data_IF_123790915925
#
_entry.id   IF_123790915925
#
_cell.length_a   1.000
_cell.length_b   1.000
_cell.length_c   1.000
_cell.angle_alpha   90.00
_cell.angle_beta   90.00
_cell.angle_gamma   90.00
#
_symmetry.space_group_name_H-M   'P 1'
#
loop_
_entity.id
_entity.type
_entity.pdbx_description
1 polymer ?
#
# COMPACT_ATOMS: atom_id res chain seq x y z
N UNK A 1 28.35 -4.61 -8.70
CA UNK A 1 27.40 -5.56 -9.82
C UNK A 1 25.98 -5.57 -9.53
N UNK A 2 25.57 -5.60 -8.05
CA UNK A 2 24.14 -6.28 -8.13
C UNK A 2 23.08 -4.68 -8.27
N UNK A 3 23.94 -3.58 -7.83
CA UNK A 3 23.14 -2.56 -7.78
C UNK A 3 23.15 -2.06 -9.05
N UNK A 4 24.17 -2.18 -9.76
CA UNK A 4 24.35 -1.95 -11.60
C UNK A 4 23.45 -2.51 -12.25
N UNK A 5 22.72 -3.79 -11.86
CA UNK A 5 21.83 -4.57 -12.82
C UNK A 5 20.71 -4.03 -12.58
N UNK A 6 20.22 -4.16 -11.28
CA UNK A 6 19.18 -3.76 -10.86
C UNK A 6 18.88 -1.73 -11.63
N UNK A 7 19.90 -0.96 -11.86
CA UNK A 7 19.78 0.42 -12.13
C UNK A 7 20.07 0.25 -14.12
N UNK A 8 20.95 -0.72 -14.68
CA UNK A 8 21.09 -0.96 -16.03
C UNK A 8 19.43 -1.83 -16.59
N UNK A 9 19.10 -2.66 -16.00
CA UNK A 9 18.03 -3.47 -16.38
C UNK A 9 16.06 -3.32 -15.74
N UNK A 10 16.73 -2.80 -15.10
CA UNK A 10 15.36 -2.49 -14.03
C UNK A 10 14.60 -3.63 -13.69
N UNK A 11 15.12 -4.80 -13.61
CA UNK A 11 14.98 -5.85 -12.65
C UNK A 11 15.33 -6.21 -11.29
N UNK A 12 14.52 -6.83 -10.74
CA UNK A 12 15.28 -7.85 -9.36
C UNK A 12 16.35 -8.33 -9.74
N UNK A 13 17.21 -8.32 -8.14
CA UNK A 13 18.59 -8.89 -8.25
C UNK A 13 18.30 -9.69 -6.81
N UNK A 14 18.85 -10.99 -6.36
CA UNK A 14 19.46 -11.31 -5.83
C UNK A 14 20.57 -11.66 -5.43
N UNK A 15 21.01 -11.18 -4.01
CA UNK A 15 22.34 -11.81 -3.68
C UNK A 15 22.04 -12.64 -2.42
N UNK A 16 22.83 -13.91 -3.11
CA UNK A 16 22.72 -14.75 -1.87
C UNK A 16 23.97 -14.74 -0.90
N UNK A 17 24.14 -14.55 0.43
CA UNK A 17 24.94 -14.26 1.66
C UNK A 17 24.97 -15.60 2.19
N UNK A 18 25.80 -16.66 1.59
CA UNK A 18 26.55 -17.57 2.80
C UNK A 18 27.04 -17.53 3.92
N UNK A 19 26.53 -17.48 4.93
CA UNK A 19 27.10 -17.54 6.25
C UNK A 19 26.45 -18.42 6.83
N UNK A 20 26.80 -18.63 8.57
CA UNK A 20 26.46 -19.17 9.57
C UNK A 20 25.95 -18.35 10.52
N UNK A 21 24.92 -19.11 11.11
CA UNK A 21 24.53 -18.32 12.86
C UNK A 21 25.30 -18.93 13.87
N UNK A 22 25.80 -17.78 14.36
CA UNK A 22 26.92 -18.21 15.77
C UNK A 22 26.27 -18.53 16.90
N UNK A 23 24.78 -18.51 17.06
CA UNK A 23 23.80 -18.69 18.01
C UNK A 23 22.53 -19.33 17.76
N UNK A 24 21.99 -20.12 18.68
CA UNK A 24 20.28 -20.53 18.34
C UNK A 24 19.54 -19.73 17.37
N UNK A 25 18.21 -20.01 17.33
CA UNK A 25 17.40 -19.58 16.89
C UNK A 25 17.16 -17.71 17.31
N UNK A 26 17.65 -18.03 18.58
CA UNK A 26 17.89 -16.75 19.70
C UNK A 26 18.89 -16.77 20.64
N UNK A 27 19.07 -16.07 21.33
CA UNK A 27 20.94 -16.51 21.67
C UNK A 27 20.66 -17.59 22.99
N UNK A 28 19.17 -17.74 23.50
CA UNK A 28 18.73 -18.35 24.79
C UNK A 28 18.82 -19.94 24.22
N UNK A 29 18.49 -19.97 23.07
CA UNK A 29 18.29 -21.59 22.65
C UNK A 29 19.24 -22.00 22.28
N UNK A 30 19.28 -23.50 22.73
CA UNK A 30 20.18 -24.98 22.26
C UNK A 30 20.09 -25.33 21.10
N UNK A 31 21.12 -24.63 20.09
CA UNK A 31 21.19 -25.22 19.02
C UNK A 31 21.81 -26.96 18.49
N UNK A 32 22.76 -27.06 19.69
CA UNK A 32 23.55 -28.17 19.43
C UNK A 32 21.98 -29.56 19.78
N UNK A 33 20.80 -29.27 20.23
CA UNK A 33 19.84 -30.32 19.97
C UNK A 33 19.42 -31.12 18.92
N UNK A 34 19.70 -29.91 17.81
CA UNK A 34 19.13 -30.37 16.58
C UNK A 34 20.27 -30.62 15.27
N UNK A 35 21.83 -29.36 16.02
CA UNK A 35 22.30 -29.12 14.31
C UNK A 35 23.47 -29.42 15.00
N UNK A 36 24.28 -30.66 16.02
CA UNK A 36 25.26 -30.99 16.79
C UNK A 36 26.28 -30.49 15.84
N UNK A 37 26.47 -31.43 15.10
CA UNK A 37 27.90 -31.46 13.85
C UNK A 37 28.64 -29.96 13.20
N UNK A 38 27.16 -29.17 12.73
CA UNK A 38 27.50 -27.53 12.58
C UNK A 38 27.52 -26.41 13.63
N UNK A 39 27.25 -27.23 14.31
CA UNK A 39 27.78 -26.25 15.52
C UNK A 39 29.00 -26.35 15.97
N UNK A 40 29.46 -27.74 16.17
CA UNK A 40 30.62 -27.88 16.56
C UNK A 40 31.58 -27.10 15.59
N UNK A 41 31.43 -27.16 13.68
CA UNK A 41 32.47 -26.55 13.18
C UNK A 41 32.25 -25.03 13.78
N UNK A 42 31.04 -24.75 13.33
CA UNK A 42 31.05 -23.03 14.09
C UNK A 42 31.74 -22.74 15.03
N UNK A 43 31.97 -23.26 16.18
CA UNK A 43 32.34 -23.26 17.40
C UNK A 43 34.10 -23.51 17.06
N UNK A 44 34.85 -23.70 16.71
CA UNK A 44 36.11 -24.22 15.81
C UNK A 44 36.50 -22.87 14.73
N UNK A 45 35.37 -22.37 14.05
CA UNK A 45 35.75 -21.38 13.54
C UNK A 45 35.69 -20.08 13.79
N UNK A 46 36.83 -19.00 13.16
CA UNK A 46 36.95 -17.82 13.67
C UNK A 46 35.80 -17.14 13.07
N UNK A 47 35.49 -15.66 13.94
CA UNK A 47 34.39 -14.65 13.07
C UNK A 47 34.85 -14.00 11.59
N UNK A 48 34.10 -14.02 11.25
CA UNK A 48 34.29 -13.41 9.66
C UNK A 48 35.09 -12.09 10.05
N UNK A 49 35.04 -11.09 11.24
CA UNK A 49 35.93 -10.04 11.54
C UNK A 49 37.27 -10.28 12.01
N UNK A 50 36.99 -11.46 12.82
CA UNK A 50 39.32 -12.06 12.91
C UNK A 50 39.25 -12.41 11.96
N UNK A 51 38.84 -13.34 10.79
CA UNK A 51 39.29 -13.59 9.75
C UNK A 51 40.16 -12.10 8.61
N UNK A 52 38.89 -11.64 8.46
CA UNK A 52 39.47 -10.21 7.77
C UNK A 52 40.56 -9.33 8.23
N UNK A 53 40.22 -9.03 9.92
CA UNK A 53 41.50 -8.23 10.41
C UNK A 53 43.16 -8.98 10.48
N UNK A 54 43.00 -10.18 10.10
CA UNK A 54 44.00 -11.40 10.44
C UNK A 54 44.64 -11.05 8.68
N UNK A 55 43.44 -11.05 7.93
CA UNK A 55 44.04 -10.71 6.40
C UNK A 55 44.43 -9.10 5.94
N UNK A 56 43.91 -8.31 6.70
CA UNK A 56 44.63 -6.43 6.57
C UNK A 56 45.75 -6.10 7.03
N UNK A 57 45.97 -7.48 8.07
CA UNK A 57 47.46 -7.25 8.39
C UNK A 57 48.63 -7.80 7.70
N UNK A 58 48.06 -9.36 7.10
CA UNK A 58 48.72 -9.48 6.48
C UNK A 58 49.09 -8.93 5.01
N UNK A 59 48.69 -8.28 4.63
CA UNK A 59 48.44 -7.32 3.50
C UNK A 59 49.52 -5.70 3.55
N UNK A 60 49.06 -5.29 4.88
CA UNK A 60 49.92 -4.11 5.55
C UNK A 60 48.97 -3.18 5.54
N UNK A 61 47.45 -3.47 5.08
CA UNK A 61 46.64 -2.32 4.92
C UNK A 61 46.35 -1.83 6.48
N UNK A 62 46.18 -2.53 7.70
CA UNK A 62 46.15 -2.00 8.64
C UNK A 62 47.14 -2.80 10.06
N UNK A 63 47.48 -1.98 11.02
CA UNK A 63 48.41 -2.65 11.96
C UNK A 63 47.33 -3.44 12.79
N UNK A 64 47.61 -4.24 13.80
CA UNK A 64 46.97 -5.06 15.07
C UNK A 64 46.16 -3.77 16.06
N UNK A 65 47.16 -3.16 15.95
CA UNK A 65 47.31 -1.96 17.02
C UNK A 65 45.90 -1.06 16.57
N UNK A 66 46.05 -0.20 15.18
CA UNK A 66 44.74 0.31 14.96
C UNK A 66 43.25 -0.23 15.10
N UNK A 67 43.08 -2.04 14.12
CA UNK A 67 42.31 -2.03 14.25
C UNK A 67 42.04 -2.79 15.76
N UNK A 68 42.60 -2.78 17.06
CA UNK A 68 41.88 -2.59 18.30
C UNK A 68 41.69 -1.71 18.97
N UNK A 69 42.59 -0.56 18.19
CA UNK A 69 41.79 0.64 18.99
C UNK A 69 39.99 0.95 18.66
N UNK A 70 40.17 0.61 16.72
CA UNK A 70 39.08 0.67 16.57
C UNK A 70 37.87 -0.22 17.23
N UNK A 71 38.15 -1.18 17.90
CA UNK A 71 37.16 -1.81 18.95
C UNK A 71 37.18 -1.22 20.19
N UNK A 72 37.94 -0.70 20.27
CA UNK A 72 38.03 -0.13 21.76
C UNK A 72 36.94 1.28 21.70
N UNK A 73 37.15 1.72 20.66
CA UNK A 73 36.75 3.07 20.33
C UNK A 73 35.21 2.82 20.38
N UNK A 74 34.89 1.84 19.49
CA UNK A 74 33.08 1.53 18.96
C UNK A 74 32.79 1.12 20.61
N UNK A 75 33.26 0.16 21.28
CA UNK A 75 32.89 0.14 22.39
C UNK A 75 32.78 1.09 23.87
N UNK A 76 33.64 1.99 23.47
CA UNK A 76 33.39 3.21 24.22
C UNK A 76 32.30 4.19 23.61
N UNK A 77 32.22 4.28 22.65
CA UNK A 77 31.04 4.60 22.33
C UNK A 77 29.12 4.00 22.36
N UNK A 78 29.31 2.61 22.34
CA UNK A 78 28.28 1.83 22.84
C UNK A 78 28.13 2.05 24.33
N UNK A 79 29.02 2.20 25.24
CA UNK A 79 28.71 2.34 26.51
C UNK A 79 28.41 3.98 27.30
N UNK A 80 28.91 4.54 26.02
CA UNK A 80 28.55 5.82 26.31
C UNK A 80 27.05 6.00 25.92
N UNK A 81 26.58 5.93 24.91
CA UNK A 81 25.32 5.62 24.24
C UNK A 81 24.27 4.97 25.79
N UNK A 82 25.06 4.03 26.14
CA UNK A 82 24.20 3.63 27.07
C UNK A 82 24.29 4.46 28.63
N UNK A 83 25.06 4.98 28.84
CA UNK A 83 25.23 5.74 29.83
C UNK A 83 23.91 7.09 29.29
N UNK A 84 24.15 8.01 28.36
CA UNK A 84 23.17 8.68 27.93
C UNK A 84 21.72 8.27 28.18
N UNK A 85 21.66 6.95 27.60
CA UNK A 85 20.06 6.99 27.30
C UNK A 85 19.49 6.75 28.79
N UNK A 86 20.10 6.85 29.95
CA UNK A 86 19.26 7.28 30.81
C UNK A 86 18.56 8.68 31.02
N UNK A 87 19.44 9.57 30.21
CA UNK A 87 18.57 11.12 30.32
C UNK A 87 17.56 11.45 28.35
N UNK A 88 17.84 10.53 28.03
CA UNK A 88 17.54 10.36 26.46
C UNK A 88 15.52 10.49 26.65
N UNK A 89 15.09 11.38 25.80
CA UNK A 89 13.52 11.69 25.71
C UNK A 89 13.44 10.87 24.11
N UNK A 90 12.78 10.24 24.00
CA UNK A 90 12.18 10.12 23.01
C UNK A 90 11.81 11.06 21.93
N UNK A 91 12.48 12.14 20.39
CA UNK A 91 11.72 13.04 20.24
C UNK A 91 11.14 12.00 19.16
N UNK A 92 9.57 12.10 19.16
CA UNK A 92 8.50 11.54 18.17
C UNK A 92 9.06 12.25 16.67
N UNK A 93 9.11 11.49 16.12
CA UNK A 93 9.43 11.59 14.15
C UNK A 93 10.46 10.71 13.44
N UNK A 94 9.91 9.89 12.56
CA UNK A 94 10.35 9.42 11.43
C UNK A 94 10.29 10.07 10.65
N UNK A 95 11.06 9.53 9.09
CA UNK A 95 11.06 9.96 8.01
C UNK A 95 9.84 10.23 7.20
N UNK A 96 9.04 9.16 7.36
CA UNK A 96 7.35 9.26 7.07
C UNK A 96 6.88 10.58 7.71
N UNK A 97 7.10 10.92 8.75
CA UNK A 97 6.00 11.62 9.46
C UNK A 97 5.79 13.38 9.00
N UNK A 98 7.28 13.38 8.48
CA UNK A 98 7.26 15.00 7.58
C UNK A 98 6.03 15.14 6.42
N UNK A 99 5.75 13.91 5.63
CA UNK A 99 4.65 13.77 4.75
C UNK A 99 3.39 14.00 5.26
N UNK A 100 3.25 13.72 6.56
CA UNK A 100 1.84 14.16 7.13
C UNK A 100 1.76 14.92 8.18
N UNK A 101 2.60 16.02 8.13
CA UNK A 101 2.81 17.33 9.06
C UNK A 101 1.41 18.13 9.30
N UNK A 102 0.15 17.88 8.13
CA UNK A 102 -0.50 18.95 7.76
C UNK A 102 -2.12 17.59 8.35
N UNK A 103 -1.88 16.63 9.15
CA UNK A 103 -2.45 15.30 9.49
C UNK A 103 -2.56 15.20 10.38
N UNK A 104 -3.62 15.52 11.63
CA UNK A 104 -3.79 14.93 12.88
C UNK A 104 -3.36 14.03 13.17
N UNK A 105 -3.17 14.54 14.65
CA UNK A 105 -2.23 13.08 15.86
C UNK A 105 -3.08 12.08 15.92
N UNK A 106 -2.75 11.32 16.11
CA UNK A 106 -3.37 9.87 16.72
C UNK A 106 -4.14 10.10 17.85
N UNK A 107 -3.86 11.28 18.36
CA UNK A 107 -4.32 11.67 19.60
C UNK A 107 -6.09 12.43 19.96
N UNK A 108 -5.99 12.73 18.07
CA UNK A 108 -7.19 13.82 18.05
C UNK A 108 -8.28 12.95 17.16
N UNK A 109 -9.64 13.34 17.75
CA UNK A 109 -11.08 12.44 17.03
C UNK A 109 -10.84 13.30 15.52
N UNK A 110 -10.63 12.60 14.76
CA UNK A 110 -11.28 13.79 13.86
C UNK A 110 -13.04 14.24 13.76
N UNK A 111 -13.33 15.39 12.93
CA UNK A 111 -14.53 15.67 13.06
C UNK A 111 -15.22 15.73 11.59
N UNK A 112 -16.33 15.07 11.40
CA UNK A 112 -16.81 14.83 9.92
C UNK A 112 -16.95 16.33 9.63
N UNK A 113 -16.67 16.35 8.32
CA UNK A 113 -16.29 17.40 7.46
C UNK A 113 -17.61 17.39 6.29
N UNK A 114 -17.93 18.09 6.29
CA UNK A 114 -18.47 18.85 4.83
C UNK A 114 -17.90 18.32 3.33
N UNK A 115 -18.41 16.98 3.07
CA UNK A 115 -18.07 16.73 1.16
C UNK A 115 -18.85 17.07 0.46
N UNK A 116 -19.53 17.98 0.58
CA UNK A 116 -20.91 18.29 -0.31
C UNK A 116 -20.13 19.48 -1.47
N UNK A 117 -20.40 19.09 -2.46
CA UNK A 117 -19.84 20.11 -3.55
C UNK A 117 -21.13 21.09 -4.51
N UNK A 118 -21.02 21.68 -5.05
CA UNK A 118 -22.05 22.47 -6.09
C UNK A 118 -22.25 21.70 -7.05
N UNK A 119 -23.44 21.14 -7.31
CA UNK A 119 -24.32 20.96 -8.92
C UNK A 119 -23.08 21.28 -10.13
N UNK A 120 -23.10 22.45 -10.09
CA UNK A 120 -22.06 23.05 -11.20
C UNK A 120 -20.84 22.17 -11.28
N UNK A 121 -20.22 21.67 -10.39
CA UNK A 121 -18.76 20.64 -10.71
C UNK A 121 -19.26 19.55 -10.40
N UNK A 122 -20.47 19.26 -10.53
CA UNK A 122 -20.90 17.21 -10.43
C UNK A 122 -21.39 17.50 -12.20
N UNK A 123 -21.87 18.23 -12.67
CA UNK A 123 -22.47 18.54 -13.75
C UNK A 123 -21.18 18.78 -15.29
N UNK A 124 -20.03 19.70 -14.60
CA UNK A 124 -18.89 19.47 -15.28
C UNK A 124 -18.05 18.51 -15.48
N UNK A 125 -17.90 17.57 -14.45
CA UNK A 125 -17.54 16.22 -14.14
C UNK A 125 -18.27 15.32 -15.47
N UNK A 126 -19.44 15.31 -14.98
CA UNK A 126 -20.50 14.56 -15.44
C UNK A 126 -20.45 14.94 -17.07
N UNK A 127 -20.30 15.83 -17.72
CA UNK A 127 -20.43 16.03 -18.83
C UNK A 127 -19.05 15.96 -19.75
N UNK A 128 -18.16 15.90 -18.77
CA UNK A 128 -16.49 15.06 -18.95
C UNK A 128 -16.29 14.06 -19.08
N UNK A 129 -16.58 13.19 -18.15
CA UNK A 129 -16.52 11.98 -18.14
C UNK A 129 -17.17 10.60 -19.04
N UNK A 130 -18.32 11.58 -19.26
CA UNK A 130 -19.31 10.40 -20.16
C UNK A 130 -18.86 10.89 -21.20
N UNK A 131 -18.11 12.01 -22.09
CA UNK A 131 -17.68 12.16 -23.17
C UNK A 131 -16.94 11.61 -24.17
N UNK A 132 -17.60 10.67 -24.84
CA UNK A 132 -16.66 9.61 -25.75
C UNK A 132 -15.99 10.79 -26.53
N UNK A 133 -14.53 10.47 -26.88
CA UNK A 133 -13.84 10.86 -28.28
C UNK A 133 -14.42 10.34 -29.93
N UNK A 134 -13.89 11.83 -30.69
CA UNK A 134 -14.40 11.77 -31.79
C UNK A 134 -13.79 10.70 -32.51
N UNK A 135 -12.42 9.97 -31.90
CA UNK A 135 -11.78 9.30 -32.74
C UNK A 135 -11.89 7.57 -31.74
N UNK A 136 -12.44 7.62 -31.00
CA UNK A 136 -12.72 6.61 -29.90
C UNK A 136 -13.77 5.50 -30.68
N UNK A 137 -13.72 4.10 -30.79
CA UNK A 137 -14.60 3.19 -31.40
C UNK A 137 -14.78 2.46 -29.76
N UNK A 138 -15.92 3.07 -29.11
CA UNK A 138 -16.53 2.53 -27.77
C UNK A 138 -17.47 1.12 -28.11
N UNK A 139 -17.93 0.35 -27.47
CA UNK A 139 -18.85 -0.97 -27.72
C UNK A 139 -20.30 0.20 -27.25
N UNK A 140 -21.08 -0.52 -28.05
CA UNK A 140 -22.44 0.06 -28.56
C UNK A 140 -23.41 -0.03 -26.72
N UNK A 141 -23.09 -0.67 -26.05
CA UNK A 141 -23.76 -1.22 -24.94
C UNK A 141 -23.00 0.02 -23.48
N UNK A 142 -22.02 0.03 -24.00
CA UNK A 142 -21.30 0.78 -22.74
C UNK A 142 -21.57 2.40 -23.63
N UNK A 143 -21.96 2.62 -24.66
CA UNK A 143 -22.01 3.82 -25.13
C UNK A 143 -23.17 4.70 -24.51
N UNK A 144 -24.78 2.98 -24.47
CA UNK A 144 -25.80 3.60 -24.05
C UNK A 144 -25.46 3.91 -22.59
N UNK A 145 -24.83 3.08 -21.39
CA UNK A 145 -24.57 3.04 -19.89
C UNK A 145 -24.26 4.71 -19.97
N UNK A 146 -22.95 5.19 -20.57
CA UNK A 146 -22.54 6.47 -20.74
C UNK A 146 -23.65 7.46 -20.95
N UNK A 147 -24.79 7.49 -21.91
CA UNK A 147 -25.60 8.27 -22.35
C UNK A 147 -26.78 8.65 -21.28
N UNK A 148 -27.14 7.51 -20.43
CA UNK A 148 -28.06 7.40 -19.35
C UNK A 148 -27.70 7.63 -17.59
N UNK A 149 -26.42 7.39 -18.20
CA UNK A 149 -25.05 8.64 -16.72
C UNK A 149 -25.82 9.98 -16.73
N UNK A 150 -24.97 10.31 -18.01
CA UNK A 150 -24.94 11.83 -18.75
C UNK A 150 -26.43 12.13 -18.74
N UNK A 151 -27.72 11.83 -18.59
CA UNK A 151 -29.10 12.11 -18.69
C UNK A 151 -29.27 12.10 -16.61
N UNK A 152 -28.96 11.10 -16.27
CA UNK A 152 -29.13 10.93 -14.55
C UNK A 152 -28.51 12.34 -13.64
N UNK A 153 -27.05 12.55 -13.86
CA UNK A 153 -26.52 13.78 -13.85
C UNK A 153 -27.17 15.31 -14.82
N UNK A 154 -27.80 15.61 -15.30
CA UNK A 154 -28.45 16.55 -16.00
C UNK A 154 -29.53 16.59 -15.65
N UNK A 155 -30.34 15.79 -14.95
CA UNK A 155 -31.82 15.62 -14.23
C UNK A 155 -31.76 15.72 -12.99
N UNK A 156 -30.49 15.39 -12.37
CA UNK A 156 -30.10 15.31 -10.56
C UNK A 156 -31.01 14.17 -9.76
N UNK A 157 -31.23 13.13 -10.60
CA UNK A 157 -31.91 12.20 -9.92
C UNK A 157 -31.66 10.84 -10.92
N UNK A 158 -31.62 9.76 -10.00
CA UNK A 158 -31.88 8.51 -10.34
C UNK A 158 -30.58 7.97 -10.32
N UNK A 159 -29.58 8.79 -10.12
CA UNK A 159 -27.81 8.54 -9.99
C UNK A 159 -27.54 7.12 -9.12
N UNK A 160 -27.06 6.16 -9.81
CA UNK A 160 -26.89 5.06 -9.33
C UNK A 160 -25.25 5.18 -8.63
N UNK A 161 -24.82 3.78 -8.01
CA UNK A 161 -24.05 3.80 -7.43
C UNK A 161 -22.07 4.11 -7.82
N UNK A 162 -22.58 3.57 -9.17
CA UNK A 162 -21.22 3.60 -10.28
C UNK A 162 -20.95 5.24 -10.53
N UNK A 163 -22.13 5.77 -10.69
CA UNK A 163 -22.57 7.03 -11.41
C UNK A 163 -21.85 7.97 -9.97
N UNK A 164 -22.23 7.53 -9.35
CA UNK A 164 -22.23 8.75 -7.91
C UNK A 164 -20.57 8.27 -7.17
N UNK A 165 -20.10 7.54 -7.39
CA UNK A 165 -18.35 6.88 -7.59
C UNK A 165 -17.62 7.67 -8.28
N UNK A 166 -17.91 7.97 -9.60
CA UNK A 166 -17.28 8.32 -10.77
C UNK A 166 -17.10 10.19 -10.37
N UNK A 167 -18.78 10.82 -9.94
CA UNK A 167 -18.50 11.75 -9.52
C UNK A 167 -17.54 12.52 -8.43
N UNK A 168 -17.51 11.77 -7.56
CA UNK A 168 -16.70 11.46 -6.15
C UNK A 168 -14.92 11.52 -6.59
N UNK A 169 -14.90 10.53 -7.38
CA UNK A 169 -13.16 10.87 -7.88
C UNK A 169 -13.14 11.76 -8.67
N UNK A 170 -13.89 12.45 -9.63
CA UNK A 170 -13.63 13.76 -10.46
C UNK A 170 -13.38 14.60 -9.11
N UNK A 171 -14.60 14.96 -8.12
CA UNK A 171 -14.11 15.78 -7.32
C UNK A 171 -12.84 15.92 -6.32
N UNK A 172 -12.27 15.24 -6.61
CA UNK A 172 -11.05 14.48 -5.50
C UNK A 172 -9.85 14.84 -6.72
N UNK A 173 -10.50 14.38 -8.02
CA UNK A 173 -9.13 14.77 -8.99
C UNK A 173 -9.31 16.44 -9.14
N UNK A 174 -10.35 16.81 -9.07
CA UNK A 174 -10.30 18.38 -9.44
C UNK A 174 -9.68 19.40 -8.51
N UNK A 175 -9.27 18.66 -7.31
CA UNK A 175 -8.74 19.51 -5.92
C UNK A 175 -7.11 19.72 -6.43
N UNK A 176 -6.58 19.00 -7.33
CA UNK A 176 -5.02 19.79 -8.03
C UNK A 176 -4.41 18.18 -7.11
N UNK A 177 -4.16 18.53 -5.90
CA UNK A 177 -3.00 17.71 -5.16
C UNK A 177 -3.12 16.40 -4.78
N UNK A 178 -4.65 15.67 -4.82
CA UNK A 178 -5.03 14.71 -4.35
C UNK A 178 -5.72 13.75 -5.40
N UNK A 179 -4.82 12.37 -5.20
CA UNK A 179 -4.76 11.33 -6.63
C UNK A 179 -5.78 10.35 -6.29
N UNK A 180 -6.41 9.79 -7.12
CA UNK A 180 -6.72 8.43 -6.85
C UNK A 180 -6.66 7.18 -7.47
N UNK A 181 -6.63 6.11 -6.58
CA UNK A 181 -5.59 5.07 -6.60
C UNK A 181 -6.66 3.92 -6.61
N UNK A 182 -7.10 3.68 -7.40
CA UNK A 182 -7.92 1.83 -7.46
C UNK A 182 -6.86 0.54 -8.16
N UNK A 183 -7.06 -0.32 -6.87
CA UNK A 183 -6.12 -1.62 -6.95
C UNK A 183 -7.08 -2.64 -6.85
N UNK A 184 -7.29 -3.93 -7.86
CA UNK A 184 -7.78 -5.31 -7.63
C UNK A 184 -7.97 -5.10 -8.91
N UNK A 185 -8.34 -6.96 -8.59
CA UNK A 185 -9.08 -7.22 -10.05
C UNK A 185 -10.10 -6.93 -10.97
N UNK A 186 -9.81 -7.37 -12.08
CA UNK A 186 -10.84 -6.20 -12.85
C UNK A 186 -11.48 -5.45 -12.12
N UNK A 187 -10.99 -3.96 -11.94
CA UNK A 187 -11.86 -3.34 -10.50
C UNK A 187 -12.25 -1.93 -11.95
N UNK A 188 -11.63 -2.26 -13.16
CA UNK A 188 -11.63 -1.13 -14.35
C UNK A 188 -12.90 -1.21 -15.09
N UNK A 189 -12.75 -2.36 -15.49
CA UNK A 189 -14.64 -2.49 -15.58
C UNK A 189 -15.36 -3.02 -14.14
N UNK A 190 -14.71 -3.29 -13.39
CA UNK A 190 -15.94 -4.01 -11.90
C UNK A 190 -16.34 -5.45 -12.48
N UNK A 191 -15.86 -5.77 -11.30
CA UNK A 191 -16.49 -7.75 -11.52
C UNK A 191 -18.18 -7.28 -11.97
N UNK A 192 -19.19 -6.47 -11.67
CA UNK A 192 -20.47 -6.58 -11.67
C UNK A 192 -20.87 -5.93 -13.18
N UNK A 193 -19.73 -5.34 -13.96
CA UNK A 193 -19.51 -4.60 -15.39
C UNK A 193 -20.16 -3.41 -14.79
N UNK A 194 -19.61 -2.72 -13.78
CA UNK A 194 -20.73 -1.84 -13.03
C UNK A 194 -19.90 -0.16 -13.23
N UNK A 195 -18.65 -0.69 -13.02
CA UNK A 195 -18.02 1.05 -13.15
C UNK A 195 -17.26 1.64 -14.22
N UNK A 196 -16.68 0.83 -15.25
CA UNK A 196 -16.53 1.18 -17.04
C UNK A 196 -15.57 2.54 -16.79
N UNK A 197 -14.62 2.72 -15.97
CA UNK A 197 -13.46 4.01 -15.60
C UNK A 197 -12.36 3.88 -16.88
N UNK A 198 -12.19 2.90 -17.45
CA UNK A 198 -11.55 2.28 -18.62
C UNK A 198 -12.16 1.77 -19.16
N UNK A 199 -11.93 2.37 -20.81
CA UNK A 199 -12.88 1.85 -22.08
C UNK A 199 -11.79 1.58 -23.01
N UNK A 200 -11.97 0.41 -23.73
CA UNK A 200 -10.76 -0.48 -25.07
C UNK A 200 -11.88 -0.08 -26.24
N UNK A 201 -11.33 0.38 -26.77
CA UNK A 201 -11.44 0.88 -28.47
C UNK A 201 -11.48 -0.51 -29.11
N UNK A 202 -12.68 -0.70 -29.61
CA UNK A 202 -13.20 -1.93 -30.57
C UNK A 202 -12.41 -2.07 -31.71
N UNK A 203 -11.07 -1.30 -32.48
CA UNK A 203 -11.07 -1.56 -33.56
C UNK A 203 -9.43 -1.93 -32.53
N UNK A 204 -8.88 -0.77 -32.29
CA UNK A 204 -7.07 -0.72 -31.69
C UNK A 204 -6.54 -0.76 -30.77
N UNK A 205 -7.72 -1.33 -29.68
CA UNK A 205 -7.74 -1.97 -28.77
C UNK A 205 -6.84 -0.82 -27.75
N UNK A 206 -7.04 0.56 -28.16
CA UNK A 206 -6.70 1.77 -27.96
C UNK A 206 -6.97 1.67 -26.24
N UNK A 207 -6.30 1.87 -24.87
CA UNK A 207 -7.18 2.66 -23.53
C UNK A 207 -7.31 3.92 -23.20
N UNK A 208 -8.57 4.39 -23.13
CA UNK A 208 -9.05 5.79 -22.11
C UNK A 208 -9.43 5.52 -21.27
N UNK A 209 -9.21 6.12 -20.10
CA UNK A 209 -9.21 6.71 -18.91
C UNK A 209 -10.09 7.78 -18.91
N UNK A 210 -11.69 7.74 -18.33
CA UNK A 210 -12.45 9.06 -18.93
C UNK A 210 -12.12 9.96 -17.70
N UNK A 211 -12.02 9.87 -16.63
CA UNK A 211 -11.69 11.01 -15.39
C UNK A 211 -10.39 11.30 -15.35
N UNK A 212 -9.54 11.00 -16.66
CA UNK A 212 -8.10 11.52 -16.48
C UNK A 212 -8.06 12.88 -17.47
N UNK A 213 -9.37 12.85 -18.27
CA UNK A 213 -9.62 13.91 -19.32
C UNK A 213 -10.85 14.69 -18.94
N UNK A 214 -10.78 15.40 -17.67
CA UNK A 214 -11.76 16.19 -16.99
C UNK A 214 -11.63 17.87 -17.47
N UNK A 215 -10.65 17.99 -18.22
CA UNK A 215 -9.94 19.42 -18.61
C UNK A 215 -9.50 20.06 -17.50
N UNK A 216 -8.45 21.15 -18.08
CA UNK A 216 -7.92 22.03 -16.92
C UNK A 216 -6.73 21.51 -16.34
N UNK A 217 -6.60 22.17 -15.08
CA UNK A 217 -5.31 21.47 -13.81
C UNK A 217 -6.13 20.71 -12.99
N UNK A 218 -6.14 18.93 -13.12
CA UNK A 218 -6.37 18.21 -12.17
C UNK A 218 -5.16 17.10 -12.08
N UNK A 219 -5.60 16.58 -10.77
CA UNK A 219 -4.73 14.80 -10.57
C UNK A 219 -4.61 13.83 -11.38
N UNK A 220 -4.13 12.85 -10.92
CA UNK A 220 -4.58 11.94 -12.03
C UNK A 220 -5.21 10.73 -11.19
N UNK A 221 -6.06 9.71 -11.85
CA UNK A 221 -6.69 8.76 -11.58
C UNK A 221 -5.75 7.72 -12.00
N UNK A 222 -5.17 6.60 -10.87
CA UNK A 222 -4.88 5.36 -11.15
C UNK A 222 -5.77 4.39 -10.86
N UNK A 223 -5.84 3.84 -12.05
CA UNK A 223 -7.09 2.30 -11.74
C UNK A 223 -6.39 1.37 -12.65
N UNK A 224 -6.11 -0.25 -11.58
CA UNK A 224 -5.08 -0.89 -12.01
C UNK A 224 -5.73 -1.94 -12.42
N UNK A 225 -5.62 -3.22 -13.02
CA UNK A 225 -6.29 -4.14 -12.89
C UNK A 225 -5.18 -5.20 -12.24
N UNK A 226 -5.26 -5.65 -11.11
CA UNK A 226 -3.85 -6.27 -10.56
C UNK A 226 -4.05 -8.04 -10.94
N UNK A 227 -3.04 -8.68 -10.54
CA UNK A 227 -2.59 -9.95 -10.94
C UNK A 227 -3.91 -10.48 -9.84
N UNK A 228 -4.10 -11.99 -9.85
CA UNK A 228 -4.97 -12.94 -9.29
C UNK A 228 -3.86 -13.19 -7.37
N UNK A 229 -3.86 -12.19 -7.01
CA UNK A 229 -3.02 -11.98 -5.55
C UNK A 229 -3.85 -10.95 -4.72
N UNK A 230 -4.32 -11.58 -3.72
CA UNK A 230 -5.13 -10.69 -2.65
C UNK A 230 -4.14 -10.60 -1.44
N UNK A 231 -3.33 -11.22 -1.06
CA UNK A 231 -2.20 -10.73 0.12
C UNK A 231 -1.19 -9.84 -0.37
N UNK A 232 0.11 -10.11 -1.64
CA UNK A 232 0.73 -9.50 -2.15
C UNK A 232 0.52 -7.76 -2.61
N UNK A 233 -1.02 -7.73 -3.36
CA UNK A 233 -1.80 -6.17 -3.52
C UNK A 233 -2.10 -5.79 -2.88
N UNK A 234 -2.96 -5.86 -1.73
CA UNK A 234 -3.59 -5.33 -0.66
C UNK A 234 -2.13 -4.87 0.09
N UNK A 235 -1.00 -5.74 0.38
CA UNK A 235 0.56 -5.49 0.71
C UNK A 235 1.07 -3.89 -0.10
N UNK A 236 0.65 -4.18 -1.19
CA UNK A 236 1.38 -3.04 -1.86
C UNK A 236 0.45 -2.00 -1.82
N UNK A 237 -0.80 -1.68 -1.62
CA UNK A 237 -1.81 -1.14 -1.58
C UNK A 237 -0.89 -0.14 -0.45
N UNK A 238 -1.47 -0.50 0.48
CA UNK A 238 -1.18 -0.25 2.25
C UNK A 238 0.11 0.13 2.31
N UNK A 239 1.14 -0.30 1.58
CA UNK A 239 2.66 0.72 1.50
C UNK A 239 2.53 2.06 0.47
N UNK A 240 1.90 1.79 -0.27
CA UNK A 240 1.11 2.89 -0.87
C UNK A 240 0.80 4.45 -0.38
N UNK A 241 -0.31 3.98 0.86
CA UNK A 241 -0.82 4.71 1.74
C UNK A 241 -0.78 4.90 2.67
N UNK A 242 0.41 4.47 2.91
CA UNK A 242 1.25 4.89 4.29
C UNK A 242 1.94 6.29 3.39
N UNK A 243 2.68 5.93 2.32
CA UNK A 243 3.74 7.38 1.69
C UNK A 243 2.90 8.36 1.44
N UNK A 244 1.95 7.85 0.79
CA UNK A 244 0.71 8.61 0.13
C UNK A 244 -0.06 9.86 0.98
N UNK A 245 -0.12 10.88 1.87
CA UNK A 245 -1.82 11.23 2.39
C UNK A 245 -2.39 11.81 1.31
N UNK A 246 -1.44 12.55 0.68
CA UNK A 246 -2.32 13.32 -0.42
C UNK A 246 -3.06 12.16 -1.82
N UNK A 247 -3.20 11.49 -1.04
CA UNK A 247 -3.70 10.29 -2.15
C UNK A 247 -4.93 9.20 -1.46
N UNK A 248 -6.25 9.17 -1.89
CA UNK A 248 -7.50 8.29 -2.16
C UNK A 248 -6.86 6.90 -2.43
N UNK A 249 -6.63 6.12 -1.58
CA UNK A 249 -5.96 4.62 -2.13
C UNK A 249 -7.20 3.63 -1.56
N UNK A 250 -7.38 2.80 -2.86
CA UNK A 250 -8.80 1.96 -2.89
C UNK A 250 -8.04 0.61 -2.96
N UNK A 251 -8.25 -0.25 -2.34
CA UNK A 251 -8.05 -1.95 -2.48
C UNK A 251 -9.64 -2.59 -3.09
N UNK A 252 -10.18 -3.53 -4.33
CA UNK A 252 -11.11 -3.61 -4.25
C UNK A 252 -11.06 -5.29 -4.43
N UNK A 253 -11.38 -5.76 -3.50
CA UNK A 253 -11.57 -7.78 -3.86
C UNK A 253 -12.64 -7.71 -4.78
N UNK A 254 -12.33 -9.00 -5.33
CA UNK A 254 -13.19 -9.35 -6.66
C UNK A 254 -14.93 -9.52 -5.86
N UNK A 255 -14.87 -10.24 -4.55
CA UNK A 255 -15.94 -10.75 -3.69
C UNK A 255 -15.53 -10.56 -2.34
N UNK A 256 -16.49 -9.90 -1.46
CA UNK A 256 -15.69 -9.95 0.17
C UNK A 256 -14.86 -10.98 0.66
N UNK A 257 -15.75 -12.19 0.49
CA UNK A 257 -14.70 -13.17 0.92
C UNK A 257 -13.46 -13.97 0.58
N UNK A 258 -12.91 -13.02 -0.19
CA UNK A 258 -11.41 -13.27 -1.05
C UNK A 258 -10.66 -12.47 0.03
N UNK A 259 -11.13 -11.31 0.64
CA UNK A 259 -10.22 -10.55 1.67
C UNK A 259 -9.39 -11.73 2.54
N UNK A 260 -10.00 -12.90 2.78
CA UNK A 260 -9.20 -13.51 4.11
C UNK A 260 -8.08 -14.21 3.36
N UNK A 261 -7.44 -14.27 1.89
CA UNK A 261 -6.25 -14.64 1.57
C UNK A 261 -4.90 -13.36 2.29
N UNK A 262 -5.32 -12.28 2.46
CA UNK A 262 -4.96 -10.90 2.94
C UNK A 262 -4.85 -10.37 4.15
N UNK A 263 -4.97 -11.58 5.26
CA UNK A 263 -5.56 -12.08 6.24
C UNK A 263 -4.56 -11.46 7.21
N UNK A 264 -3.20 -11.46 6.66
CA UNK A 264 -1.99 -11.35 7.22
C UNK A 264 -1.93 -10.12 7.26
N UNK A 265 -2.06 -9.12 6.50
CA UNK A 265 -2.14 -8.01 6.07
C UNK A 265 -2.86 -6.98 6.64
N UNK A 266 -4.10 -7.20 6.60
CA UNK A 266 -5.69 -6.62 7.13
C UNK A 266 -4.96 -6.51 9.03
N UNK A 267 -4.40 -8.14 10.08
CA UNK A 267 -4.36 -7.87 11.56
C UNK A 267 -3.26 -7.15 11.25
N UNK A 268 -1.84 -7.39 10.77
CA UNK A 268 -0.89 -6.98 10.79
C UNK A 268 -0.37 -5.35 10.54
N UNK A 269 -1.25 -4.87 9.63
CA UNK A 269 -0.73 -3.47 9.09
C UNK A 269 -1.98 -2.94 9.14
N UNK A 270 -3.20 -2.94 8.45
CA UNK A 270 -4.46 -1.56 8.36
C UNK A 270 -4.95 -1.93 10.12
N UNK A 271 -5.19 -2.83 10.37
CA UNK A 271 -5.78 -2.94 11.77
C UNK A 271 -4.99 -2.20 12.71
N UNK A 272 -3.84 -2.76 12.89
CA UNK A 272 -2.89 -2.36 14.04
C UNK A 272 -1.95 -1.94 14.23
N UNK A 273 -1.92 -1.24 12.64
CA UNK A 273 -0.49 -0.27 12.31
C UNK A 273 -0.24 1.15 12.89
N UNK A 274 -1.33 2.18 12.90
CA UNK A 274 -1.46 3.18 13.82
C UNK A 274 -0.81 3.21 14.97
N UNK A 275 -1.22 2.10 16.01
CA UNK A 275 -1.19 1.74 17.22
C UNK A 275 0.49 1.40 17.68
N UNK A 276 0.97 0.14 16.58
CA UNK A 276 2.06 -0.49 17.36
C UNK A 276 3.11 0.48 16.57
N UNK A 277 2.98 1.06 15.42
CA UNK A 277 4.22 1.87 14.67
C UNK A 277 3.69 3.25 14.34
N UNK A 278 2.50 4.13 15.40
CA UNK A 278 2.42 5.45 15.27
C UNK A 278 2.22 5.74 13.40
N UNK A 279 1.35 5.15 12.41
CA UNK A 279 1.71 4.98 11.20
C UNK A 279 -0.17 5.07 10.90
N UNK A 280 -0.10 6.39 10.48
CA UNK A 280 -1.63 6.49 10.01
C UNK A 280 -1.72 6.04 8.16
N UNK A 281 -2.77 5.50 8.16
CA UNK A 281 -3.20 5.09 6.62
C UNK A 281 -4.87 5.48 6.15
N UNK A 282 -5.05 6.13 4.64
CA UNK A 282 -6.61 6.44 4.60
C UNK A 282 -6.59 5.29 3.81
N UNK A 283 -5.97 3.91 3.46
CA UNK A 283 -6.83 2.51 2.26
C UNK A 283 -8.31 2.55 2.73
N UNK A 284 -9.19 2.61 1.81
CA UNK A 284 -10.33 2.23 2.07
C UNK A 284 -10.31 0.69 1.17
N UNK A 285 -10.70 0.03 1.93
CA UNK A 285 -10.87 -1.54 1.70
C UNK A 285 -13.01 -1.40 1.01
N UNK A 286 -12.60 -2.26 -0.31
CA UNK A 286 -14.20 -2.36 -1.22
C UNK A 286 -14.21 -3.77 -0.91
N UNK A 287 -15.46 -4.26 -0.58
CA UNK A 287 -15.35 -5.84 0.10
C UNK A 287 -16.99 -5.90 -0.37
N UNK A 288 -17.27 -6.43 -1.24
CA UNK A 288 -19.09 -6.61 -2.25
C UNK A 288 -19.08 -7.85 -1.46
N UNK A 289 -20.35 -7.44 -0.98
CA UNK A 289 -21.00 -7.92 -0.01
C UNK A 289 -22.44 -7.77 -0.31
N UNK A 290 -23.07 -9.52 -0.03
CA UNK A 290 -24.93 -9.42 -0.13
C UNK A 290 -24.90 -10.90 0.06
N UNK A 291 -26.35 -11.24 0.57
CA UNK A 291 -26.71 -12.71 0.56
C UNK A 291 -27.69 -12.87 -0.64
N UNK A 292 -27.28 -13.31 -1.78
CA UNK A 292 -28.36 -13.29 -2.90
C UNK A 292 -28.25 -14.62 -3.52
N UNK A 293 -28.28 -15.83 -2.62
CA UNK A 293 -28.24 -16.89 -2.78
C UNK A 293 -27.27 -17.94 -3.75
N UNK A 294 -26.15 -16.98 -3.84
CA UNK A 294 -25.24 -17.77 -4.88
C UNK A 294 -24.69 -18.86 -3.30
N UNK A 295 -23.37 -19.58 -4.11
CA UNK A 295 -22.84 -20.58 -3.63
C UNK A 295 -21.91 -20.17 -2.30
N UNK A 296 -21.58 -21.16 -1.26
CA UNK A 296 -21.51 -20.88 0.26
C UNK A 296 -20.29 -20.10 0.73
N UNK A 297 -19.15 -19.66 -0.87
CA UNK A 297 -17.55 -18.91 -0.80
C UNK A 297 -17.97 -17.34 -0.98
N UNK A 298 -19.39 -17.02 -1.56
CA UNK A 298 -19.85 -15.84 -1.72
C UNK A 298 -20.89 -15.11 -1.07
N UNK A 299 -20.91 -15.47 0.50
CA UNK A 299 -21.94 -15.24 1.25
C UNK A 299 -21.33 -14.67 2.78
N UNK A 300 -20.19 -14.17 3.12
CA UNK A 300 -19.70 -13.35 3.75
C UNK A 300 -18.21 -12.88 4.48
N UNK A 301 -18.19 -11.62 4.60
CA UNK A 301 -17.22 -10.88 4.98
C UNK A 301 -17.44 -10.86 6.83
N UNK A 302 -16.87 -11.97 6.73
CA UNK A 302 -16.07 -13.15 8.62
C UNK A 302 -15.07 -12.49 8.41
N UNK A 303 -14.98 -11.12 9.57
CA UNK A 303 -13.85 -10.70 10.28
C UNK A 303 -13.92 -9.81 10.98
N UNK A 304 -14.18 -8.45 10.03
CA UNK A 304 -13.90 -7.12 10.55
C UNK A 304 -14.60 -6.17 11.60
N UNK A 305 -15.97 -6.68 11.90
CA UNK A 305 -16.54 -6.33 13.28
C UNK A 305 -15.64 -6.81 14.75
N UNK A 306 -14.91 -8.09 14.33
CA UNK A 306 -14.24 -8.96 15.63
C UNK A 306 -13.01 -8.14 15.87
N UNK A 307 -12.43 -7.23 14.39
CA UNK A 307 -10.80 -6.99 14.26
C UNK A 307 -10.73 -5.47 15.10
N UNK A 308 -12.09 -4.81 14.84
CA UNK A 308 -12.72 -3.57 15.58
C UNK A 308 -12.21 -3.19 16.84
N UNK A 309 -11.16 -2.80 17.55
CA UNK A 309 -11.14 -2.27 19.05
C UNK A 309 -11.28 -0.70 18.52
N UNK A 310 -12.12 -0.29 19.52
CA UNK A 310 -12.69 1.55 19.53
C UNK A 310 -11.56 1.85 18.77
N UNK A 311 -12.09 3.28 17.67
CA UNK A 311 -12.46 3.41 16.38
C UNK A 311 -11.12 3.51 16.21
N UNK A 312 -10.90 2.15 15.18
CA UNK A 312 -9.80 2.09 14.36
C UNK A 312 -10.23 2.23 12.93
N UNK A 313 -11.27 1.20 12.63
CA UNK A 313 -11.80 0.79 11.58
C UNK A 313 -13.29 1.32 11.25
N UNK A 314 -13.66 2.33 10.23
CA UNK A 314 -14.65 3.14 10.05
C UNK A 314 -15.63 1.89 8.89
N UNK A 315 -16.29 1.21 9.11
CA UNK A 315 -17.32 0.44 8.68
C UNK A 315 -18.67 0.54 7.72
N UNK A 316 -18.70 0.82 6.94
CA UNK A 316 -20.04 1.66 6.25
C UNK A 316 -20.56 0.47 5.25
N UNK A 317 -20.38 -0.44 6.29
CA UNK A 317 -21.81 -1.38 6.24
C UNK A 317 -23.32 -0.68 6.28
N UNK A 318 -24.02 -0.66 5.16
CA UNK A 318 -25.67 -0.20 4.93
C UNK A 318 -26.26 -1.33 6.00
N UNK A 319 -27.05 -0.99 7.40
CA UNK A 319 -27.73 -1.66 8.09
C UNK A 319 -29.33 -1.43 7.49
#
# INVERSE_FOLDING_TARGET
MAVEYRQRFRKDVVVDVFCYRRHGHNELDQATFTQPLMYRKIKSHPTPVEVYRQRLVEEGTATRQELKQMEEDEWNHLQKAFKDSADHVPTGGDYLDKQWEMFKSDKELSIPQTTGVSEKVLHSIGNAYTKIPPWFKIHPLLKKILSERREQIELGTGIDWANAEALAFGTILKQEEITVRLSGQDCERGTFSQRHMVWHDQDSGAVYTSLNNLGGKQARLQIANSNLSEMAVLGFEQGFSLEHPNALVMWEAQFGDFANGAQVILDTFIAAGERKWRRQSGIVLLLPHGYEGMESRNRTNKGSHRICGKPFLLNSALD
#
